data_IF_076608587514
#
_entry.id   IF_076608587514
#
_cell.length_a   1.000
_cell.length_b   1.000
_cell.length_c   1.000
_cell.angle_alpha   90.00
_cell.angle_beta   90.00
_cell.angle_gamma   90.00
#
_symmetry.space_group_name_H-M   'P 1'
#
loop_
_entity.id
_entity.type
_entity.pdbx_description
1 polymer ?
2 non-polymer ?
3 non-polymer ?
4 non-polymer ?
5 water ?
#
# COMPACT_ATOMS: atom_id res chain seq x y z
N UNK A 18 12.01 -44.82 4.17
CA UNK A 18 12.91 -43.71 4.58
C UNK A 18 12.82 -43.40 6.07
N UNK A 19 13.99 -43.18 6.70
CA UNK A 19 14.14 -42.87 8.13
C UNK A 19 13.37 -41.63 8.61
N UNK A 20 12.70 -41.78 9.75
CA UNK A 20 11.96 -40.68 10.34
C UNK A 20 12.55 -40.32 11.69
N UNK A 21 13.86 -40.50 11.84
CA UNK A 21 14.53 -40.15 13.09
C UNK A 21 14.56 -38.62 13.18
N UNK A 22 14.04 -38.05 14.27
CA UNK A 22 14.06 -36.59 14.37
C UNK A 22 15.49 -36.06 14.36
N UNK A 23 15.65 -34.91 13.73
CA UNK A 23 16.94 -34.25 13.66
C UNK A 23 16.68 -32.78 13.93
N UNK A 24 17.54 -32.17 14.74
CA UNK A 24 17.43 -30.74 15.04
C UNK A 24 18.53 -30.03 14.28
N UNK A 25 18.16 -29.12 13.40
CA UNK A 25 19.20 -28.42 12.67
C UNK A 25 20.06 -27.61 13.66
N UNK A 26 21.38 -27.80 13.56
CA UNK A 26 22.33 -27.12 14.42
C UNK A 26 23.73 -27.29 13.86
N UNK A 27 24.67 -26.50 14.33
CA UNK A 27 26.04 -26.56 13.82
C UNK A 27 26.93 -25.73 14.70
N UNK A 28 28.23 -25.99 14.63
CA UNK A 28 29.16 -25.18 15.40
C UNK A 28 29.16 -23.85 14.67
N UNK A 29 29.01 -22.77 15.43
CA UNK A 29 28.98 -21.43 14.86
C UNK A 29 30.20 -21.12 13.99
N UNK A 30 30.08 -20.09 13.18
CA UNK A 30 31.15 -19.66 12.30
C UNK A 30 32.30 -19.04 13.10
N UNK A 31 33.52 -19.27 12.66
CA UNK A 31 34.68 -18.73 13.35
C UNK A 31 35.61 -18.07 12.34
N UNK A 32 36.23 -16.98 12.76
CA UNK A 32 37.15 -16.27 11.89
C UNK A 32 36.49 -15.86 10.59
N UNK A 33 35.16 -15.73 10.62
CA UNK A 33 34.39 -15.35 9.43
C UNK A 33 34.45 -16.39 8.33
N UNK A 34 34.64 -17.63 8.73
CA UNK A 34 34.68 -18.73 7.79
C UNK A 34 33.33 -19.44 7.84
N UNK A 35 32.89 -20.00 6.71
CA UNK A 35 31.60 -20.68 6.75
C UNK A 35 31.63 -21.85 7.73
N UNK A 36 30.51 -22.13 8.41
CA UNK A 36 30.48 -23.25 9.35
C UNK A 36 30.23 -24.54 8.55
N UNK A 37 30.28 -25.68 9.22
CA UNK A 37 30.03 -26.94 8.55
C UNK A 37 29.22 -27.87 9.47
N UNK A 38 28.08 -28.34 8.96
CA UNK A 38 27.19 -29.21 9.71
C UNK A 38 27.69 -30.65 9.86
N UNK A 39 28.81 -30.96 9.21
CA UNK A 39 29.36 -32.29 9.29
C UNK A 39 28.91 -33.13 8.11
N UNK A 40 29.56 -34.27 7.94
CA UNK A 40 29.26 -35.17 6.85
C UNK A 40 27.86 -35.75 6.83
N UNK A 41 27.35 -36.14 8.00
CA UNK A 41 26.02 -36.74 8.04
C UNK A 41 24.93 -35.76 7.63
N UNK A 42 24.98 -34.53 8.14
CA UNK A 42 23.98 -33.55 7.77
C UNK A 42 24.18 -33.15 6.32
N UNK A 43 25.41 -32.85 5.95
CA UNK A 43 25.69 -32.45 4.58
C UNK A 43 25.15 -33.47 3.60
N UNK A 44 25.55 -34.73 3.79
CA UNK A 44 25.09 -35.79 2.90
C UNK A 44 23.57 -35.88 2.87
N UNK A 45 22.95 -35.86 4.04
CA UNK A 45 21.51 -35.94 4.11
C UNK A 45 20.86 -34.70 3.50
N UNK A 46 21.41 -33.53 3.83
CA UNK A 46 20.89 -32.27 3.33
C UNK A 46 20.94 -32.26 1.80
N UNK A 47 22.11 -32.56 1.26
CA UNK A 47 22.33 -32.61 -0.17
C UNK A 47 21.40 -33.61 -0.87
N UNK A 48 21.17 -34.75 -0.23
CA UNK A 48 20.31 -35.78 -0.81
C UNK A 48 18.92 -35.28 -1.19
N UNK A 49 18.42 -34.27 -0.48
CA UNK A 49 17.11 -33.70 -0.78
C UNK A 49 17.14 -32.26 -1.25
N UNK A 50 18.30 -31.81 -1.69
CA UNK A 50 18.47 -30.46 -2.21
C UNK A 50 18.20 -29.33 -1.22
N UNK A 51 18.38 -29.62 0.06
CA UNK A 51 18.19 -28.62 1.09
C UNK A 51 19.58 -28.03 1.36
N UNK A 52 19.64 -26.79 1.83
CA UNK A 52 20.94 -26.17 2.09
C UNK A 52 20.88 -25.22 3.27
N UNK A 53 22.04 -24.83 3.77
CA UNK A 53 22.12 -23.88 4.87
C UNK A 53 23.06 -22.74 4.51
N UNK A 54 23.64 -22.83 3.32
CA UNK A 54 24.55 -21.80 2.83
C UNK A 54 24.29 -21.45 1.36
N UNK A 55 24.61 -20.22 0.98
CA UNK A 55 24.49 -19.78 -0.40
C UNK A 55 25.87 -19.94 -1.02
N UNK A 56 26.26 -19.04 -1.92
CA UNK A 56 27.57 -19.12 -2.56
C UNK A 56 28.69 -18.57 -1.68
N UNK A 57 29.54 -19.48 -1.19
CA UNK A 57 30.65 -19.14 -0.32
C UNK A 57 31.91 -18.62 -1.05
N UNK A 58 31.83 -18.51 -2.36
CA UNK A 58 32.94 -18.02 -3.14
C UNK A 58 32.81 -16.50 -3.33
N UNK A 59 31.85 -15.91 -2.65
CA UNK A 59 31.65 -14.47 -2.74
C UNK A 59 31.14 -13.87 -1.46
N UNK A 60 31.52 -12.62 -1.22
CA UNK A 60 31.08 -11.91 -0.02
C UNK A 60 29.60 -11.57 -0.14
N UNK A 61 28.78 -12.60 0.01
CA UNK A 61 27.34 -12.44 -0.11
C UNK A 61 26.64 -13.00 1.13
N UNK A 62 25.60 -12.30 1.56
CA UNK A 62 24.79 -12.70 2.72
C UNK A 62 23.31 -12.69 2.32
N UNK A 63 22.55 -13.63 2.86
CA UNK A 63 21.12 -13.76 2.58
C UNK A 63 20.31 -13.59 3.87
N UNK A 64 19.47 -12.58 3.94
CA UNK A 64 18.68 -12.39 5.15
C UNK A 64 17.35 -13.16 5.13
N UNK A 65 17.11 -13.93 6.19
CA UNK A 65 15.87 -14.66 6.34
C UNK A 65 15.37 -14.40 7.74
N UNK A 66 14.06 -14.44 7.90
CA UNK A 66 13.44 -14.24 9.20
C UNK A 66 12.41 -15.34 9.47
N UNK A 67 12.15 -15.62 10.74
CA UNK A 67 11.12 -16.60 11.13
C UNK A 67 10.12 -15.71 11.87
N UNK A 68 8.84 -15.79 11.51
CA UNK A 68 7.84 -14.96 12.15
C UNK A 68 6.69 -15.77 12.69
N UNK A 69 6.66 -15.91 14.01
CA UNK A 69 5.62 -16.69 14.66
C UNK A 69 4.52 -15.79 15.18
N UNK A 70 4.88 -14.59 15.63
CA UNK A 70 3.94 -13.62 16.15
C UNK A 70 4.59 -12.23 16.05
N UNK A 71 3.79 -11.21 16.27
CA UNK A 71 4.27 -9.83 16.18
C UNK A 71 4.41 -9.19 17.55
N UNK A 72 5.55 -8.56 17.79
CA UNK A 72 5.79 -7.87 19.05
C UNK A 72 6.05 -6.39 18.80
N UNK A 73 5.66 -5.92 17.62
CA UNK A 73 5.79 -4.51 17.28
C UNK A 73 6.99 -3.94 16.55
N UNK A 74 7.88 -4.75 15.99
CA UNK A 74 9.05 -4.20 15.29
C UNK A 74 9.17 -4.56 13.83
N UNK A 75 8.32 -5.44 13.34
CA UNK A 75 8.45 -5.84 11.95
C UNK A 75 8.32 -4.67 10.98
N UNK A 76 7.47 -3.68 11.27
CA UNK A 76 7.36 -2.55 10.33
C UNK A 76 8.72 -1.82 10.27
N UNK A 77 9.35 -1.62 11.42
CA UNK A 77 10.65 -0.96 11.41
C UNK A 77 11.62 -1.84 10.64
N UNK A 78 11.55 -3.16 10.84
CA UNK A 78 12.43 -4.08 10.10
C UNK A 78 12.23 -3.90 8.61
N UNK A 79 10.97 -3.80 8.19
CA UNK A 79 10.67 -3.60 6.78
C UNK A 79 11.18 -2.24 6.27
N UNK A 80 11.08 -1.20 7.09
CA UNK A 80 11.57 0.11 6.67
C UNK A 80 13.08 0.05 6.48
N UNK A 81 13.76 -0.66 7.37
CA UNK A 81 15.20 -0.79 7.28
C UNK A 81 15.59 -1.50 5.98
N UNK A 82 14.93 -2.63 5.69
CA UNK A 82 15.23 -3.39 4.48
C UNK A 82 15.03 -2.53 3.23
N UNK A 83 13.96 -1.74 3.24
CA UNK A 83 13.65 -0.84 2.13
C UNK A 83 14.77 0.19 1.99
N UNK A 84 15.20 0.77 3.11
CA UNK A 84 16.26 1.77 3.09
C UNK A 84 17.49 1.25 2.36
N UNK A 85 17.96 0.06 2.75
CA UNK A 85 19.14 -0.57 2.17
C UNK A 85 18.83 -1.32 0.88
N UNK A 86 17.57 -1.30 0.47
CA UNK A 86 17.15 -1.99 -0.74
C UNK A 86 17.59 -3.46 -0.72
N UNK A 87 17.40 -4.10 0.42
CA UNK A 87 17.76 -5.52 0.57
C UNK A 87 16.48 -6.36 0.58
N UNK A 88 16.51 -7.52 -0.05
CA UNK A 88 15.33 -8.38 -0.08
C UNK A 88 15.35 -9.49 0.96
N UNK A 89 14.40 -9.46 1.89
CA UNK A 89 14.30 -10.47 2.92
C UNK A 89 13.41 -11.65 2.59
N UNK A 90 13.59 -12.75 3.30
CA UNK A 90 12.75 -13.93 3.08
C UNK A 90 12.19 -14.22 4.47
N UNK A 91 10.90 -13.99 4.62
CA UNK A 91 10.22 -14.19 5.90
C UNK A 91 9.44 -15.48 5.94
N UNK A 92 9.81 -16.35 6.87
CA UNK A 92 9.14 -17.63 7.04
C UNK A 92 8.04 -17.43 8.06
N UNK A 93 6.80 -17.41 7.59
CA UNK A 93 5.65 -17.18 8.45
C UNK A 93 4.85 -18.41 8.83
N UNK A 94 4.16 -18.31 9.98
CA UNK A 94 3.31 -19.38 10.48
C UNK A 94 1.86 -18.98 10.20
N UNK A 95 0.93 -19.90 10.46
CA UNK A 95 -0.49 -19.61 10.25
C UNK A 95 -0.99 -18.49 11.11
N UNK A 96 -0.63 -18.52 12.39
CA UNK A 96 -1.05 -17.46 13.30
C UNK A 96 -0.52 -16.11 12.85
N UNK A 97 0.75 -16.06 12.45
CA UNK A 97 1.34 -14.81 12.03
C UNK A 97 0.57 -14.18 10.87
N UNK A 98 0.29 -14.99 9.85
CA UNK A 98 -0.44 -14.52 8.69
C UNK A 98 -1.83 -14.02 9.08
N UNK A 99 -2.55 -14.81 9.85
CA UNK A 99 -3.89 -14.45 10.29
C UNK A 99 -3.91 -13.25 11.18
N UNK A 100 -2.87 -13.11 12.00
CA UNK A 100 -2.79 -11.98 12.92
C UNK A 100 -2.25 -10.67 12.31
N UNK A 101 -1.37 -10.79 11.33
CA UNK A 101 -0.75 -9.63 10.71
C UNK A 101 -0.93 -9.52 9.19
N UNK A 102 -2.17 -9.66 8.70
CA UNK A 102 -2.43 -9.57 7.26
C UNK A 102 -1.75 -8.40 6.53
N UNK A 103 -1.75 -7.21 7.15
CA UNK A 103 -1.13 -6.05 6.51
C UNK A 103 0.39 -6.15 6.42
N UNK A 104 1.02 -6.75 7.42
CA UNK A 104 2.47 -6.93 7.38
C UNK A 104 2.81 -7.92 6.27
N UNK A 105 1.96 -8.93 6.11
CA UNK A 105 2.16 -9.93 5.07
C UNK A 105 2.07 -9.23 3.71
N UNK A 106 1.15 -8.26 3.64
CA UNK A 106 0.92 -7.49 2.45
C UNK A 106 2.11 -6.55 2.16
N UNK A 107 2.68 -5.94 3.18
CA UNK A 107 3.85 -5.07 2.95
C UNK A 107 5.03 -5.91 2.45
N UNK A 108 5.27 -7.04 3.11
CA UNK A 108 6.36 -7.93 2.71
C UNK A 108 6.24 -8.17 1.21
N UNK A 109 5.02 -8.49 0.78
CA UNK A 109 4.68 -8.76 -0.62
C UNK A 109 4.85 -7.51 -1.48
N UNK A 110 4.16 -6.43 -1.12
CA UNK A 110 4.24 -5.18 -1.88
C UNK A 110 5.66 -4.66 -1.99
N UNK A 111 6.51 -4.95 -1.00
CA UNK A 111 7.86 -4.41 -1.02
C UNK A 111 8.97 -5.31 -1.56
N UNK A 112 8.58 -6.28 -2.38
CA UNK A 112 9.53 -7.16 -3.02
C UNK A 112 10.13 -8.28 -2.21
N UNK A 113 9.63 -8.52 -1.01
CA UNK A 113 10.19 -9.58 -0.17
C UNK A 113 9.59 -10.96 -0.43
N UNK A 114 10.27 -12.00 0.02
CA UNK A 114 9.80 -13.37 -0.19
C UNK A 114 9.15 -13.94 1.07
N UNK A 115 8.02 -14.60 0.89
CA UNK A 115 7.32 -15.20 2.01
C UNK A 115 7.50 -16.71 2.02
N UNK A 116 8.27 -17.20 3.00
CA UNK A 116 8.54 -18.62 3.15
C UNK A 116 7.49 -19.30 3.99
N UNK A 117 7.57 -20.63 4.09
CA UNK A 117 6.60 -21.39 4.87
C UNK A 117 7.19 -21.91 6.19
N UNK A 118 6.51 -21.59 7.30
CA UNK A 118 6.96 -22.05 8.60
C UNK A 118 5.83 -22.88 9.23
N UNK A 119 4.99 -23.43 8.34
CA UNK A 119 3.83 -24.27 8.68
C UNK A 119 2.72 -23.47 9.35
N UNK A 120 1.49 -23.97 9.25
CA UNK A 120 0.37 -23.27 9.82
C UNK A 120 0.29 -23.21 11.34
N UNK A 121 0.44 -24.36 12.00
CA UNK A 121 0.37 -24.42 13.46
C UNK A 121 1.74 -24.53 14.12
N UNK A 122 2.79 -24.49 13.31
CA UNK A 122 4.16 -24.59 13.81
C UNK A 122 4.39 -25.88 14.63
N UNK A 123 3.88 -27.00 14.13
CA UNK A 123 4.05 -28.28 14.84
C UNK A 123 5.39 -28.97 14.53
N UNK A 124 5.60 -30.12 15.16
CA UNK A 124 6.78 -30.93 14.92
C UNK A 124 6.36 -31.82 13.74
N UNK A 125 6.72 -31.41 12.53
CA UNK A 125 6.36 -32.14 11.34
C UNK A 125 6.70 -33.63 11.36
N UNK A 126 7.73 -34.02 12.10
CA UNK A 126 8.09 -35.44 12.13
C UNK A 126 7.00 -36.27 12.82
N UNK A 127 6.07 -35.59 13.47
CA UNK A 127 4.97 -36.27 14.14
C UNK A 127 3.74 -36.22 13.25
N UNK A 128 3.89 -35.73 12.03
CA UNK A 128 2.78 -35.60 11.10
C UNK A 128 2.84 -36.52 9.89
N UNK A 129 1.67 -36.78 9.32
CA UNK A 129 1.57 -37.64 8.15
C UNK A 129 1.62 -36.76 6.90
N UNK A 130 1.99 -37.37 5.77
CA UNK A 130 2.09 -36.61 4.52
C UNK A 130 0.81 -35.83 4.31
N UNK A 131 -0.30 -36.47 4.66
CA UNK A 131 -1.62 -35.86 4.52
C UNK A 131 -1.69 -34.61 5.38
N UNK A 132 -1.16 -34.71 6.59
CA UNK A 132 -1.16 -33.60 7.54
C UNK A 132 -0.15 -32.54 7.16
N UNK A 133 1.01 -32.99 6.70
CA UNK A 133 2.06 -32.07 6.28
C UNK A 133 1.57 -31.24 5.11
N UNK A 134 0.89 -31.88 4.16
CA UNK A 134 0.39 -31.17 3.01
C UNK A 134 -0.57 -30.05 3.43
N UNK A 135 -1.41 -30.33 4.42
CA UNK A 135 -2.36 -29.32 4.90
C UNK A 135 -1.62 -28.26 5.73
N UNK A 136 -0.71 -28.69 6.58
CA UNK A 136 0.06 -27.74 7.38
C UNK A 136 0.71 -26.67 6.51
N UNK A 137 1.29 -27.09 5.39
CA UNK A 137 1.96 -26.18 4.49
C UNK A 137 1.04 -25.41 3.53
N UNK A 138 0.13 -26.11 2.84
CA UNK A 138 -0.74 -25.43 1.90
C UNK A 138 -1.68 -24.41 2.52
N UNK A 139 -2.06 -24.61 3.79
CA UNK A 139 -2.98 -23.67 4.41
C UNK A 139 -2.31 -22.33 4.64
N UNK A 140 -0.98 -22.34 4.78
CA UNK A 140 -0.29 -21.07 4.96
C UNK A 140 -0.34 -20.35 3.62
N UNK A 141 -0.07 -21.07 2.52
CA UNK A 141 -0.09 -20.48 1.18
C UNK A 141 -1.47 -19.95 0.84
N UNK A 142 -2.49 -20.71 1.23
CA UNK A 142 -3.89 -20.34 1.01
C UNK A 142 -4.19 -18.95 1.59
N UNK A 143 -3.82 -18.75 2.85
CA UNK A 143 -4.04 -17.47 3.54
C UNK A 143 -3.19 -16.34 2.94
N UNK A 144 -1.94 -16.62 2.63
CA UNK A 144 -1.07 -15.62 2.04
C UNK A 144 -1.66 -15.14 0.73
N UNK A 145 -2.13 -16.08 -0.08
CA UNK A 145 -2.71 -15.74 -1.36
C UNK A 145 -3.99 -14.92 -1.17
N UNK A 146 -4.85 -15.35 -0.25
CA UNK A 146 -6.08 -14.61 0.01
C UNK A 146 -5.76 -13.13 0.19
N UNK A 147 -4.63 -12.88 0.83
CA UNK A 147 -4.16 -11.53 1.11
C UNK A 147 -3.37 -10.82 -0.02
N UNK A 148 -2.45 -11.53 -0.65
CA UNK A 148 -1.62 -10.93 -1.67
C UNK A 148 -2.05 -11.20 -3.11
N UNK A 149 -2.65 -12.35 -3.36
CA UNK A 149 -3.07 -12.68 -4.71
C UNK A 149 -1.86 -13.21 -5.44
N UNK A 150 -0.77 -13.36 -4.70
CA UNK A 150 0.47 -13.85 -5.25
C UNK A 150 0.94 -15.07 -4.47
N UNK A 151 1.96 -15.72 -4.99
CA UNK A 151 2.52 -16.87 -4.33
C UNK A 151 3.98 -17.03 -4.74
N UNK A 152 4.86 -16.96 -3.75
CA UNK A 152 6.30 -17.06 -3.97
C UNK A 152 6.70 -18.49 -4.25
N UNK A 153 7.94 -18.68 -4.69
CA UNK A 153 8.44 -20.03 -4.91
C UNK A 153 8.31 -20.68 -3.53
N UNK A 154 8.16 -22.00 -3.51
CA UNK A 154 7.98 -22.74 -2.28
C UNK A 154 9.24 -23.00 -1.48
N UNK A 155 9.36 -22.30 -0.36
CA UNK A 155 10.48 -22.42 0.55
C UNK A 155 9.94 -22.83 1.92
N UNK A 156 10.61 -23.77 2.55
CA UNK A 156 10.16 -24.23 3.85
C UNK A 156 11.25 -24.27 4.87
N UNK A 157 10.91 -23.82 6.08
CA UNK A 157 11.82 -23.89 7.20
C UNK A 157 11.04 -24.69 8.26
N UNK A 158 11.48 -25.92 8.54
CA UNK A 158 10.84 -26.81 9.52
C UNK A 158 10.59 -26.16 10.88
N UNK A 159 9.33 -26.20 11.35
CA UNK A 159 8.99 -25.62 12.64
C UNK A 159 9.86 -26.22 13.73
N UNK A 160 10.40 -25.35 14.58
CA UNK A 160 11.24 -25.76 15.71
C UNK A 160 12.60 -26.22 15.22
N UNK A 161 12.83 -26.07 13.92
CA UNK A 161 14.10 -26.48 13.33
C UNK A 161 14.26 -27.99 13.31
N UNK A 162 13.18 -28.69 13.59
CA UNK A 162 13.20 -30.15 13.62
C UNK A 162 12.76 -30.76 12.30
N UNK A 163 13.43 -31.83 11.88
CA UNK A 163 13.10 -32.50 10.64
C UNK A 163 13.60 -33.95 10.64
N UNK A 164 13.44 -34.62 9.50
CA UNK A 164 13.89 -36.00 9.35
C UNK A 164 13.99 -36.29 7.87
N UNK A 165 14.51 -37.45 7.51
CA UNK A 165 14.63 -37.80 6.11
C UNK A 165 13.20 -37.88 5.53
N UNK A 166 12.30 -38.50 6.28
CA UNK A 166 10.91 -38.63 5.86
C UNK A 166 10.28 -37.25 5.56
N UNK A 167 10.52 -36.29 6.46
CA UNK A 167 9.99 -34.93 6.34
C UNK A 167 10.56 -34.19 5.12
N UNK A 168 11.87 -34.31 4.92
CA UNK A 168 12.55 -33.68 3.80
C UNK A 168 12.01 -34.27 2.51
N UNK A 169 12.07 -35.59 2.42
CA UNK A 169 11.59 -36.32 1.26
C UNK A 169 10.15 -35.92 0.92
N UNK A 170 9.28 -36.02 1.92
CA UNK A 170 7.88 -35.70 1.75
C UNK A 170 7.63 -34.27 1.29
N UNK A 171 8.20 -33.30 2.00
CA UNK A 171 8.01 -31.88 1.63
C UNK A 171 8.61 -31.56 0.26
N UNK A 172 9.67 -32.26 -0.11
CA UNK A 172 10.30 -32.07 -1.40
C UNK A 172 9.33 -32.62 -2.43
N UNK A 173 8.73 -33.75 -2.08
CA UNK A 173 7.76 -34.38 -2.98
C UNK A 173 6.60 -33.39 -3.18
N UNK A 174 6.41 -32.52 -2.18
CA UNK A 174 5.35 -31.53 -2.23
C UNK A 174 5.79 -30.24 -2.90
N UNK A 175 6.99 -30.26 -3.47
CA UNK A 175 7.51 -29.10 -4.19
C UNK A 175 8.23 -28.04 -3.36
N UNK A 176 8.51 -28.33 -2.10
CA UNK A 176 9.18 -27.33 -1.26
C UNK A 176 10.68 -27.46 -1.17
N UNK A 177 11.32 -26.30 -1.13
CA UNK A 177 12.76 -26.20 -1.00
C UNK A 177 13.01 -25.93 0.48
N UNK A 178 13.71 -26.84 1.15
CA UNK A 178 13.98 -26.64 2.57
C UNK A 178 15.21 -25.79 2.76
N UNK A 179 15.03 -24.71 3.51
CA UNK A 179 16.09 -23.76 3.77
C UNK A 179 16.41 -23.67 5.26
N UNK A 180 17.64 -24.01 5.62
CA UNK A 180 18.07 -23.89 7.00
C UNK A 180 18.82 -22.56 7.15
N UNK A 181 19.86 -22.51 7.95
CA UNK A 181 20.58 -21.25 8.15
C UNK A 181 22.01 -21.49 8.59
N UNK A 182 22.84 -20.46 8.53
CA UNK A 182 24.24 -20.61 8.90
C UNK A 182 24.62 -19.62 9.99
N UNK A 183 23.72 -18.69 10.29
CA UNK A 183 23.94 -17.68 11.32
C UNK A 183 22.64 -17.49 12.10
N UNK A 184 22.73 -17.60 13.41
CA UNK A 184 21.58 -17.42 14.31
C UNK A 184 22.12 -17.15 15.70
N UNK A 185 21.30 -16.52 16.53
CA UNK A 185 21.65 -16.22 17.90
C UNK A 185 20.34 -16.02 18.66
N UNK A 186 20.42 -15.80 19.97
CA UNK A 186 19.21 -15.66 20.77
C UNK A 186 18.61 -14.27 20.74
N UNK A 187 17.77 -14.02 19.74
CA UNK A 187 17.11 -12.74 19.60
C UNK A 187 15.61 -12.98 19.65
N UNK A 188 15.22 -14.05 20.35
CA UNK A 188 13.83 -14.42 20.42
C UNK A 188 13.28 -14.66 21.82
N UNK A 189 14.08 -14.41 22.85
CA UNK A 189 13.61 -14.61 24.21
C UNK A 189 13.05 -13.29 24.72
N UNK A 190 11.72 -13.22 24.85
CA UNK A 190 11.06 -12.01 25.31
C UNK A 190 11.38 -11.65 26.76
N UNK A 191 11.57 -12.66 27.60
CA UNK A 191 11.88 -12.37 29.00
C UNK A 191 13.31 -11.87 29.21
N UNK A 192 14.13 -11.89 28.16
CA UNK A 192 15.50 -11.41 28.28
C UNK A 192 15.98 -10.79 26.98
N UNK A 193 15.45 -9.61 26.68
CA UNK A 193 15.79 -8.87 25.46
C UNK A 193 17.06 -8.09 25.74
N UNK A 194 18.16 -8.55 25.16
CA UNK A 194 19.47 -7.94 25.39
C UNK A 194 19.81 -6.59 24.75
N UNK A 195 18.97 -6.06 23.88
CA UNK A 195 19.28 -4.78 23.30
C UNK A 195 20.05 -4.85 21.99
N UNK A 196 20.25 -3.67 21.40
CA UNK A 196 20.93 -3.50 20.12
C UNK A 196 22.34 -4.11 19.94
N UNK A 197 23.27 -3.73 20.81
CA UNK A 197 24.63 -4.23 20.72
C UNK A 197 24.77 -5.76 20.63
N UNK A 198 24.03 -6.48 21.48
CA UNK A 198 24.10 -7.92 21.49
C UNK A 198 23.87 -8.54 20.11
N UNK A 199 22.79 -8.15 19.44
CA UNK A 199 22.46 -8.66 18.11
C UNK A 199 23.43 -8.15 17.06
N UNK A 200 23.74 -6.85 17.14
CA UNK A 200 24.65 -6.22 16.19
C UNK A 200 26.00 -6.96 16.17
N UNK A 201 26.59 -7.17 17.35
CA UNK A 201 27.85 -7.88 17.41
C UNK A 201 27.77 -9.30 16.85
N UNK A 202 26.69 -10.01 17.16
CA UNK A 202 26.54 -11.36 16.61
C UNK A 202 26.50 -11.34 15.08
N UNK A 203 25.81 -10.35 14.53
CA UNK A 203 25.68 -10.27 13.08
C UNK A 203 27.00 -9.92 12.39
N UNK A 204 27.86 -9.21 13.11
CA UNK A 204 29.17 -8.82 12.59
C UNK A 204 30.17 -9.98 12.75
N UNK A 205 30.22 -10.54 13.95
CA UNK A 205 31.14 -11.63 14.26
C UNK A 205 30.89 -12.92 13.48
N UNK A 206 29.62 -13.28 13.32
CA UNK A 206 29.28 -14.51 12.62
C UNK A 206 29.25 -14.43 11.11
N UNK A 207 29.40 -13.21 10.58
CA UNK A 207 29.39 -12.99 9.14
C UNK A 207 30.46 -13.78 8.39
N UNK A 208 30.04 -14.43 7.32
CA UNK A 208 30.93 -15.21 6.48
C UNK A 208 30.31 -15.22 5.08
N UNK A 209 31.12 -15.54 4.05
CA UNK A 209 30.63 -15.60 2.67
C UNK A 209 29.57 -16.67 2.53
N UNK A 210 28.53 -16.36 1.76
CA UNK A 210 27.44 -17.31 1.55
C UNK A 210 26.55 -17.52 2.77
N UNK A 211 26.77 -16.73 3.82
CA UNK A 211 26.00 -16.88 5.05
C UNK A 211 24.51 -16.64 4.88
N UNK A 212 23.72 -17.50 5.51
CA UNK A 212 22.28 -17.38 5.50
C UNK A 212 21.88 -17.07 6.93
N UNK A 213 21.53 -15.82 7.16
CA UNK A 213 21.11 -15.37 8.48
C UNK A 213 19.67 -15.75 8.79
N UNK A 214 19.42 -16.04 10.07
CA UNK A 214 18.10 -16.35 10.57
C UNK A 214 17.88 -15.37 11.71
N UNK A 215 16.99 -14.42 11.52
CA UNK A 215 16.72 -13.42 12.53
C UNK A 215 15.25 -13.44 12.91
N UNK A 216 14.95 -12.83 14.05
CA UNK A 216 13.58 -12.70 14.50
C UNK A 216 13.39 -11.21 14.58
N UNK A 217 12.13 -10.75 14.54
CA UNK A 217 11.85 -9.32 14.57
C UNK A 217 11.01 -9.00 15.81
N UNK A 218 11.21 -9.76 16.88
CA UNK A 218 10.45 -9.55 18.11
C UNK A 218 11.22 -8.94 19.28
N UNK A 219 12.55 -8.96 19.25
CA UNK A 219 13.31 -8.43 20.39
C UNK A 219 13.62 -6.95 20.28
N UNK A 220 13.71 -6.29 21.42
CA UNK A 220 13.99 -4.86 21.50
C UNK A 220 15.18 -4.43 20.64
N UNK A 221 14.96 -3.46 19.75
CA UNK A 221 15.99 -2.90 18.88
C UNK A 221 16.57 -3.80 17.80
N UNK A 222 15.94 -4.93 17.53
CA UNK A 222 16.45 -5.82 16.50
C UNK A 222 16.53 -5.03 15.19
N UNK A 223 15.57 -4.13 14.98
CA UNK A 223 15.55 -3.34 13.75
C UNK A 223 16.76 -2.41 13.61
N UNK A 224 17.10 -1.69 14.70
CA UNK A 224 18.24 -0.78 14.67
C UNK A 224 19.58 -1.51 14.56
N UNK A 225 19.67 -2.71 15.16
CA UNK A 225 20.90 -3.49 15.10
C UNK A 225 21.08 -4.00 13.67
N UNK A 226 19.98 -4.38 13.03
CA UNK A 226 20.01 -4.86 11.66
C UNK A 226 20.47 -3.72 10.75
N UNK A 227 19.90 -2.54 11.00
CA UNK A 227 20.21 -1.34 10.22
C UNK A 227 21.71 -1.14 10.18
N UNK A 228 22.30 -1.02 11.37
CA UNK A 228 23.73 -0.81 11.53
C UNK A 228 24.53 -1.97 10.93
N UNK A 229 24.02 -3.18 11.14
CA UNK A 229 24.69 -4.37 10.64
C UNK A 229 24.76 -4.37 9.13
N UNK A 230 23.68 -3.98 8.47
CA UNK A 230 23.72 -3.95 7.02
C UNK A 230 24.65 -2.82 6.61
N UNK A 231 24.50 -1.67 7.26
CA UNK A 231 25.33 -0.53 6.96
C UNK A 231 26.79 -0.93 7.01
N UNK A 232 27.22 -1.55 8.09
CA UNK A 232 28.63 -1.93 8.23
C UNK A 232 29.06 -3.12 7.40
N UNK A 233 28.20 -4.12 7.24
CA UNK A 233 28.58 -5.28 6.42
C UNK A 233 28.81 -4.85 4.97
N UNK A 234 28.00 -3.90 4.50
CA UNK A 234 28.15 -3.38 3.14
C UNK A 234 29.51 -2.66 3.04
N UNK A 235 29.87 -1.88 4.07
CA UNK A 235 31.16 -1.19 4.08
C UNK A 235 32.27 -2.22 3.94
N UNK A 236 32.06 -3.40 4.52
CA UNK A 236 33.04 -4.48 4.47
C UNK A 236 33.05 -5.18 3.12
N UNK A 237 32.19 -4.72 2.20
CA UNK A 237 32.14 -5.32 0.88
C UNK A 237 31.18 -6.48 0.69
N UNK A 238 30.18 -6.58 1.57
CA UNK A 238 29.18 -7.65 1.46
C UNK A 238 28.00 -7.20 0.63
N UNK A 239 27.46 -8.11 -0.15
CA UNK A 239 26.28 -7.84 -0.97
C UNK A 239 25.16 -8.72 -0.41
N UNK A 240 24.00 -8.13 -0.17
CA UNK A 240 22.87 -8.90 0.35
C UNK A 240 21.97 -9.39 -0.77
N UNK A 241 21.77 -10.71 -0.83
CA UNK A 241 20.93 -11.31 -1.86
C UNK A 241 19.78 -12.11 -1.24
N UNK A 242 18.77 -12.39 -2.04
CA UNK A 242 17.61 -13.14 -1.57
C UNK A 242 17.72 -14.64 -1.81
N UNK A 243 16.85 -15.40 -1.17
CA UNK A 243 16.85 -16.84 -1.35
C UNK A 243 16.50 -17.16 -2.80
N UNK A 244 15.68 -16.31 -3.43
CA UNK A 244 15.36 -16.55 -4.85
C UNK A 244 16.66 -16.35 -5.64
N UNK A 245 17.43 -15.31 -5.32
CA UNK A 245 18.69 -15.07 -6.02
C UNK A 245 19.61 -16.28 -5.79
N UNK A 246 19.69 -16.78 -4.56
CA UNK A 246 20.53 -17.93 -4.24
C UNK A 246 20.17 -19.10 -5.15
N UNK A 247 18.87 -19.36 -5.26
CA UNK A 247 18.36 -20.44 -6.10
C UNK A 247 18.71 -20.24 -7.58
N UNK A 248 18.43 -19.05 -8.11
CA UNK A 248 18.70 -18.77 -9.52
C UNK A 248 20.16 -18.88 -9.90
N UNK A 249 21.03 -18.31 -9.08
CA UNK A 249 22.45 -18.31 -9.37
C UNK A 249 23.11 -19.68 -9.31
N UNK A 250 22.55 -20.59 -8.50
CA UNK A 250 23.10 -21.93 -8.38
C UNK A 250 22.55 -22.81 -9.50
N UNK A 251 21.43 -22.38 -10.07
CA UNK A 251 20.80 -23.11 -11.17
C UNK A 251 21.84 -23.17 -12.29
N UNK A 252 22.33 -21.98 -12.64
CA UNK A 252 23.35 -21.84 -13.67
C UNK A 252 24.64 -22.48 -13.17
N UNK A 253 25.22 -21.94 -12.20
N UNK B 18 6.25 34.16 -0.11
CA UNK B 18 5.26 33.13 -0.54
C UNK B 18 5.40 32.83 -2.04
N UNK B 19 5.88 31.62 -2.37
CA UNK B 19 6.10 31.14 -3.74
C UNK B 19 4.84 31.05 -4.61
N UNK B 20 4.95 31.55 -5.84
CA UNK B 20 3.84 31.49 -6.80
C UNK B 20 4.26 30.61 -7.96
N UNK B 21 4.95 29.51 -7.66
CA UNK B 21 5.40 28.59 -8.69
C UNK B 21 4.28 27.63 -9.09
N UNK B 22 3.88 27.64 -10.36
CA UNK B 22 2.82 26.76 -10.83
C UNK B 22 3.00 25.31 -10.41
N UNK B 23 1.93 24.70 -9.95
CA UNK B 23 1.94 23.31 -9.53
C UNK B 23 0.67 22.66 -10.06
N UNK B 24 0.81 21.54 -10.74
CA UNK B 24 -0.35 20.83 -11.29
C UNK B 24 -0.66 19.66 -10.37
N UNK B 25 -1.87 19.62 -9.83
CA UNK B 25 -2.22 18.52 -8.96
C UNK B 25 -2.14 17.25 -9.79
N UNK B 26 -1.47 16.24 -9.24
CA UNK B 26 -1.30 14.97 -9.92
C UNK B 26 -0.83 13.99 -8.88
N UNK B 27 -0.79 12.72 -9.21
CA UNK B 27 -0.37 11.71 -8.26
C UNK B 27 -0.40 10.35 -8.94
N UNK B 28 0.31 9.40 -8.34
CA UNK B 28 0.35 8.06 -8.88
C UNK B 28 -0.99 7.43 -8.47
N UNK B 29 -1.73 6.94 -9.45
CA UNK B 29 -3.03 6.34 -9.21
C UNK B 29 -3.06 5.30 -8.08
N UNK B 30 -4.25 5.06 -7.55
CA UNK B 30 -4.43 4.09 -6.49
C UNK B 30 -4.18 2.69 -7.03
N UNK B 31 -3.46 1.89 -6.25
CA UNK B 31 -3.18 0.52 -6.64
C UNK B 31 -3.61 -0.37 -5.47
N UNK B 32 -4.11 -1.55 -5.76
CA UNK B 32 -4.53 -2.45 -4.69
C UNK B 32 -5.65 -1.85 -3.83
N UNK B 33 -6.29 -0.80 -4.30
CA UNK B 33 -7.35 -0.14 -3.54
C UNK B 33 -6.82 0.54 -2.29
N UNK B 34 -5.57 0.97 -2.37
CA UNK B 34 -4.94 1.66 -1.27
C UNK B 34 -4.91 3.15 -1.61
N UNK B 35 -5.04 4.01 -0.60
CA UNK B 35 -5.01 5.45 -0.86
C UNK B 35 -3.73 5.90 -1.55
N UNK B 36 -3.84 6.75 -2.57
CA UNK B 36 -2.65 7.24 -3.27
C UNK B 36 -1.88 8.17 -2.33
N UNK B 37 -0.71 8.63 -2.77
CA UNK B 37 0.05 9.57 -1.97
C UNK B 37 0.66 10.57 -2.93
N UNK B 38 0.51 11.85 -2.63
CA UNK B 38 1.03 12.93 -3.47
C UNK B 38 2.49 13.22 -3.21
N UNK B 39 3.07 12.53 -2.22
CA UNK B 39 4.46 12.77 -1.89
C UNK B 39 4.49 13.88 -0.87
N UNK B 40 5.33 13.73 0.14
CA UNK B 40 5.40 14.74 1.19
C UNK B 40 5.80 16.10 0.68
N UNK B 41 6.02 16.21 -0.62
CA UNK B 41 6.36 17.49 -1.21
C UNK B 41 5.09 18.31 -1.22
N UNK B 42 4.04 17.71 -1.77
CA UNK B 42 2.73 18.33 -1.84
C UNK B 42 1.98 18.15 -0.54
N UNK B 43 2.23 17.03 0.13
CA UNK B 43 1.59 16.73 1.39
C UNK B 43 1.87 17.83 2.42
N UNK B 44 3.08 18.37 2.39
CA UNK B 44 3.46 19.44 3.31
C UNK B 44 2.70 20.70 2.99
N UNK B 45 2.90 21.19 1.77
CA UNK B 45 2.25 22.40 1.29
C UNK B 45 0.74 22.30 1.38
N UNK B 46 0.22 21.11 1.13
CA UNK B 46 -1.22 20.91 1.16
C UNK B 46 -1.77 21.22 2.56
N UNK B 47 -1.30 20.48 3.55
CA UNK B 47 -1.75 20.66 4.92
C UNK B 47 -1.40 22.02 5.47
N UNK B 48 -0.32 22.60 4.96
CA UNK B 48 0.11 23.93 5.40
C UNK B 48 -1.03 24.92 5.22
N UNK B 49 -1.84 24.71 4.19
CA UNK B 49 -2.96 25.59 3.91
C UNK B 49 -4.30 24.88 4.05
N UNK B 50 -4.26 23.75 4.73
CA UNK B 50 -5.45 22.95 5.00
C UNK B 50 -6.19 22.41 3.78
N UNK B 51 -5.54 22.38 2.62
CA UNK B 51 -6.16 21.84 1.42
C UNK B 51 -6.07 20.30 1.54
N UNK B 52 -6.94 19.58 0.85
CA UNK B 52 -6.91 18.11 0.93
C UNK B 52 -7.34 17.42 -0.36
N UNK B 53 -6.94 16.15 -0.47
CA UNK B 53 -7.28 15.34 -1.63
C UNK B 53 -7.85 14.00 -1.20
N UNK B 54 -7.86 13.77 0.11
CA UNK B 54 -8.39 12.54 0.69
C UNK B 54 -9.32 12.84 1.86
N UNK B 55 -10.26 11.92 2.10
CA UNK B 55 -11.18 12.06 3.21
C UNK B 55 -10.70 11.14 4.32
N UNK B 56 -11.62 10.47 5.00
CA UNK B 56 -11.24 9.56 6.07
C UNK B 56 -10.78 8.23 5.51
N UNK B 57 -9.46 8.07 5.43
CA UNK B 57 -8.88 6.84 4.89
C UNK B 57 -9.01 5.67 5.85
N UNK B 58 -9.60 5.93 7.02
CA UNK B 58 -9.76 4.90 8.01
C UNK B 58 -11.09 4.17 7.92
N UNK B 59 -11.94 4.59 7.00
CA UNK B 59 -13.23 3.93 6.81
C UNK B 59 -13.49 3.76 5.31
N UNK B 60 -14.37 2.82 4.97
CA UNK B 60 -14.70 2.56 3.57
C UNK B 60 -15.70 3.60 3.09
N UNK B 61 -15.21 4.83 2.93
CA UNK B 61 -16.03 5.93 2.47
C UNK B 61 -15.46 6.55 1.20
N UNK B 62 -16.36 7.05 0.36
CA UNK B 62 -15.99 7.70 -0.89
C UNK B 62 -16.75 9.00 -0.97
N UNK B 63 -16.09 10.01 -1.52
CA UNK B 63 -16.69 11.32 -1.66
C UNK B 63 -16.71 11.67 -3.14
N UNK B 64 -17.91 11.82 -3.70
CA UNK B 64 -18.03 12.15 -5.11
C UNK B 64 -18.04 13.66 -5.37
N UNK B 65 -17.18 14.09 -6.27
CA UNK B 65 -17.14 15.48 -6.66
C UNK B 65 -17.21 15.50 -8.18
N UNK B 66 -17.71 16.60 -8.74
CA UNK B 66 -17.82 16.77 -10.17
C UNK B 66 -17.30 18.15 -10.58
N UNK B 67 -16.73 18.23 -11.78
CA UNK B 67 -16.25 19.51 -12.29
C UNK B 67 -17.15 19.78 -13.47
N UNK B 68 -17.81 20.92 -13.45
CA UNK B 68 -18.74 21.28 -14.49
C UNK B 68 -18.37 22.59 -15.17
N UNK B 69 -17.95 22.50 -16.42
CA UNK B 69 -17.56 23.68 -17.16
C UNK B 69 -18.61 23.99 -18.21
N UNK B 70 -19.24 22.95 -18.71
CA UNK B 70 -20.29 23.11 -19.72
C UNK B 70 -21.18 21.86 -19.69
N UNK B 71 -22.33 21.96 -20.34
CA UNK B 71 -23.28 20.86 -20.37
C UNK B 71 -23.31 20.14 -21.70
N UNK B 72 -23.43 18.82 -21.65
CA UNK B 72 -23.48 18.02 -22.86
C UNK B 72 -24.72 17.11 -22.83
N UNK B 73 -25.63 17.39 -21.91
CA UNK B 73 -26.86 16.61 -21.87
C UNK B 73 -27.04 15.50 -20.87
N UNK B 74 -26.06 15.25 -20.00
CA UNK B 74 -26.17 14.14 -19.04
C UNK B 74 -26.30 14.52 -17.57
N UNK B 75 -26.02 15.78 -17.21
CA UNK B 75 -26.11 16.15 -15.81
C UNK B 75 -27.48 15.81 -15.19
N UNK B 76 -28.57 16.02 -15.93
CA UNK B 76 -29.89 15.70 -15.37
C UNK B 76 -29.98 14.23 -14.92
N UNK B 77 -29.45 13.32 -15.75
CA UNK B 77 -29.46 11.90 -15.43
C UNK B 77 -28.54 11.66 -14.23
N UNK B 78 -27.42 12.36 -14.20
CA UNK B 78 -26.49 12.21 -13.10
C UNK B 78 -27.20 12.61 -11.81
N UNK B 79 -27.98 13.67 -11.85
CA UNK B 79 -28.70 14.12 -10.65
C UNK B 79 -29.75 13.09 -10.23
N UNK B 80 -30.35 12.42 -11.21
CA UNK B 80 -31.34 11.37 -10.92
C UNK B 80 -30.64 10.16 -10.31
N UNK B 81 -29.45 9.85 -10.81
CA UNK B 81 -28.72 8.71 -10.27
C UNK B 81 -28.37 8.97 -8.81
N UNK B 82 -27.83 10.15 -8.51
CA UNK B 82 -27.48 10.48 -7.14
C UNK B 82 -28.72 10.39 -6.26
N UNK B 83 -29.81 10.99 -6.75
CA UNK B 83 -31.07 10.96 -6.01
C UNK B 83 -31.45 9.51 -5.72
N UNK B 84 -31.46 8.70 -6.77
CA UNK B 84 -31.82 7.29 -6.66
C UNK B 84 -31.05 6.60 -5.54
N UNK B 85 -29.73 6.81 -5.49
CA UNK B 85 -28.88 6.20 -4.47
C UNK B 85 -28.75 7.04 -3.19
N UNK B 86 -29.54 8.10 -3.09
CA UNK B 86 -29.48 8.99 -1.93
C UNK B 86 -28.06 9.42 -1.59
N UNK B 87 -27.30 9.83 -2.61
CA UNK B 87 -25.94 10.29 -2.41
C UNK B 87 -25.84 11.77 -2.70
N UNK B 88 -25.01 12.46 -1.93
CA UNK B 88 -24.79 13.90 -2.07
C UNK B 88 -23.51 14.21 -2.83
N UNK B 89 -23.66 14.86 -3.98
CA UNK B 89 -22.50 15.24 -4.76
C UNK B 89 -22.07 16.67 -4.50
N UNK B 90 -20.82 16.95 -4.85
CA UNK B 90 -20.27 18.30 -4.71
C UNK B 90 -19.84 18.63 -6.14
N UNK B 91 -20.59 19.56 -6.75
CA UNK B 91 -20.37 20.00 -8.12
C UNK B 91 -19.59 21.32 -8.17
N UNK B 92 -18.39 21.28 -8.74
CA UNK B 92 -17.56 22.49 -8.84
C UNK B 92 -17.88 23.09 -10.19
N UNK B 93 -18.54 24.25 -10.15
CA UNK B 93 -18.98 24.90 -11.37
C UNK B 93 -18.28 26.19 -11.73
N UNK B 94 -18.23 26.48 -13.02
CA UNK B 94 -17.61 27.71 -13.51
C UNK B 94 -18.69 28.72 -13.82
N UNK B 95 -18.24 29.93 -14.14
CA UNK B 95 -19.17 31.00 -14.46
C UNK B 95 -20.00 30.64 -15.67
N UNK B 96 -19.35 30.11 -16.71
CA UNK B 96 -20.09 29.75 -17.92
C UNK B 96 -21.16 28.69 -17.63
N UNK B 97 -20.82 27.70 -16.81
CA UNK B 97 -21.79 26.67 -16.51
C UNK B 97 -23.01 27.22 -15.79
N UNK B 98 -22.79 28.04 -14.78
CA UNK B 98 -23.90 28.59 -14.01
C UNK B 98 -24.83 29.43 -14.87
N UNK B 99 -24.24 30.30 -15.68
CA UNK B 99 -25.01 31.18 -16.55
C UNK B 99 -25.76 30.42 -17.63
N UNK B 100 -25.19 29.31 -18.07
CA UNK B 100 -25.81 28.53 -19.14
C UNK B 100 -26.84 27.52 -18.65
N UNK B 101 -26.69 27.08 -17.39
CA UNK B 101 -27.58 26.08 -16.82
C UNK B 101 -28.17 26.46 -15.46
N UNK B 102 -28.92 27.56 -15.40
CA UNK B 102 -29.54 28.03 -14.14
C UNK B 102 -30.35 26.93 -13.48
N UNK B 103 -31.12 26.23 -14.29
CA UNK B 103 -32.00 25.19 -13.78
C UNK B 103 -31.28 23.96 -13.20
N UNK B 104 -30.14 23.58 -13.77
CA UNK B 104 -29.40 22.45 -13.22
C UNK B 104 -28.82 22.91 -11.90
N UNK B 105 -28.33 24.14 -11.89
CA UNK B 105 -27.77 24.73 -10.68
C UNK B 105 -28.85 24.66 -9.61
N UNK B 106 -30.05 25.11 -9.95
CA UNK B 106 -31.16 25.07 -9.00
C UNK B 106 -31.49 23.63 -8.55
N UNK B 107 -31.43 22.66 -9.46
CA UNK B 107 -31.72 21.27 -9.04
C UNK B 107 -30.65 20.81 -8.07
N UNK B 108 -29.40 21.15 -8.34
CA UNK B 108 -28.30 20.75 -7.46
C UNK B 108 -28.62 21.19 -6.03
N UNK B 109 -29.02 22.45 -5.90
CA UNK B 109 -29.35 23.04 -4.62
C UNK B 109 -30.62 22.43 -4.03
N UNK B 110 -31.69 22.37 -4.83
CA UNK B 110 -32.95 21.81 -4.34
C UNK B 110 -32.78 20.36 -3.91
N UNK B 111 -31.97 19.60 -4.63
CA UNK B 111 -31.80 18.20 -4.32
C UNK B 111 -30.73 17.79 -3.30
N UNK B 112 -30.34 18.76 -2.47
CA UNK B 112 -29.39 18.47 -1.40
C UNK B 112 -27.91 18.38 -1.68
N UNK B 113 -27.48 18.78 -2.86
CA UNK B 113 -26.07 18.71 -3.18
C UNK B 113 -25.34 20.00 -2.81
N UNK B 114 -24.03 19.98 -2.99
CA UNK B 114 -23.19 21.11 -2.65
C UNK B 114 -22.59 21.68 -3.93
N UNK B 115 -22.59 23.00 -4.05
CA UNK B 115 -22.02 23.64 -5.22
C UNK B 115 -20.68 24.28 -4.83
N UNK B 116 -19.60 23.79 -5.43
CA UNK B 116 -18.27 24.28 -5.17
C UNK B 116 -17.88 25.33 -6.21
N UNK B 117 -16.75 25.98 -6.01
CA UNK B 117 -16.30 27.01 -6.91
C UNK B 117 -15.16 26.54 -7.82
N UNK B 118 -15.36 26.68 -9.12
CA UNK B 118 -14.36 26.29 -10.11
C UNK B 118 -13.94 27.55 -10.89
N UNK B 119 -14.19 28.71 -10.27
CA UNK B 119 -13.88 30.04 -10.80
C UNK B 119 -14.82 30.45 -11.93
N UNK B 120 -15.02 31.74 -12.09
CA UNK B 120 -15.91 32.24 -13.12
C UNK B 120 -15.44 31.94 -14.54
N UNK B 121 -14.22 32.35 -14.87
CA UNK B 121 -13.69 32.15 -16.22
C UNK B 121 -12.76 30.94 -16.36
N UNK B 122 -12.57 30.20 -15.29
CA UNK B 122 -11.73 29.01 -15.34
C UNK B 122 -10.31 29.38 -15.81
N UNK B 123 -9.80 30.52 -15.34
CA UNK B 123 -8.45 30.91 -15.75
C UNK B 123 -7.41 30.21 -14.89
N UNK B 124 -6.14 30.38 -15.25
CA UNK B 124 -5.06 29.82 -14.47
C UNK B 124 -4.91 30.87 -13.37
N UNK B 125 -5.32 30.51 -12.16
CA UNK B 125 -5.27 31.42 -11.03
C UNK B 125 -3.89 31.93 -10.65
N UNK B 126 -2.83 31.24 -11.07
CA UNK B 126 -1.47 31.68 -10.72
C UNK B 126 -0.99 32.82 -11.61
N UNK B 127 -1.88 33.32 -12.45
CA UNK B 127 -1.57 34.42 -13.35
C UNK B 127 -2.49 35.55 -12.95
N UNK B 128 -3.16 35.37 -11.83
CA UNK B 128 -4.12 36.34 -11.33
C UNK B 128 -3.69 36.98 -10.02
N UNK B 129 -4.10 38.23 -9.83
CA UNK B 129 -3.78 38.98 -8.63
C UNK B 129 -4.89 38.75 -7.61
N UNK B 130 -4.52 38.75 -6.34
CA UNK B 130 -5.47 38.55 -5.26
C UNK B 130 -6.79 39.22 -5.57
N UNK B 131 -6.70 40.43 -6.12
CA UNK B 131 -7.87 41.20 -6.47
C UNK B 131 -8.69 40.47 -7.53
N UNK B 132 -8.02 40.06 -8.60
CA UNK B 132 -8.66 39.33 -9.68
C UNK B 132 -9.24 38.03 -9.15
N UNK B 133 -8.39 37.28 -8.44
CA UNK B 133 -8.78 36.01 -7.84
C UNK B 133 -10.09 36.16 -7.07
N UNK B 134 -10.19 37.19 -6.23
CA UNK B 134 -11.41 37.41 -5.46
C UNK B 134 -12.64 37.54 -6.33
N UNK B 135 -12.54 38.31 -7.41
CA UNK B 135 -13.68 38.51 -8.28
C UNK B 135 -14.03 37.19 -8.97
N UNK B 136 -13.02 36.50 -9.47
CA UNK B 136 -13.22 35.22 -10.13
C UNK B 136 -14.06 34.27 -9.27
N UNK B 137 -13.80 34.25 -7.96
CA UNK B 137 -14.52 33.37 -7.06
C UNK B 137 -15.87 33.95 -6.60
N UNK B 138 -15.89 35.19 -6.13
CA UNK B 138 -17.15 35.80 -5.68
C UNK B 138 -18.20 35.85 -6.79
N UNK B 139 -17.77 36.14 -8.01
CA UNK B 139 -18.71 36.23 -9.12
C UNK B 139 -19.52 34.94 -9.29
N UNK B 140 -18.88 33.80 -9.05
CA UNK B 140 -19.56 32.51 -9.16
C UNK B 140 -20.63 32.42 -8.06
N UNK B 141 -20.25 32.64 -6.80
CA UNK B 141 -21.24 32.56 -5.73
C UNK B 141 -22.38 33.54 -5.95
N UNK B 142 -22.03 34.75 -6.42
CA UNK B 142 -23.01 35.80 -6.69
C UNK B 142 -24.11 35.27 -7.60
N UNK B 143 -23.70 34.63 -8.69
CA UNK B 143 -24.63 34.07 -9.67
C UNK B 143 -25.44 32.89 -9.13
N UNK B 144 -24.80 32.07 -8.31
CA UNK B 144 -25.46 30.92 -7.71
C UNK B 144 -26.53 31.41 -6.75
N UNK B 145 -26.17 32.39 -5.94
CA UNK B 145 -27.13 32.94 -4.99
C UNK B 145 -28.32 33.55 -5.75
N UNK B 146 -28.05 34.18 -6.88
CA UNK B 146 -29.12 34.78 -7.67
C UNK B 146 -30.14 33.70 -8.01
N UNK B 147 -29.63 32.51 -8.33
CA UNK B 147 -30.46 31.38 -8.69
C UNK B 147 -31.08 30.64 -7.50
N UNK B 148 -30.28 30.38 -6.48
CA UNK B 148 -30.73 29.59 -5.33
C UNK B 148 -31.12 30.28 -4.02
N UNK B 149 -30.70 31.53 -3.83
CA UNK B 149 -30.99 32.23 -2.60
C UNK B 149 -30.16 31.65 -1.45
N UNK B 150 -29.24 30.75 -1.80
CA UNK B 150 -28.40 30.11 -0.80
C UNK B 150 -26.92 30.17 -1.15
N UNK B 151 -26.08 29.72 -0.21
CA UNK B 151 -24.65 29.70 -0.44
C UNK B 151 -24.02 28.65 0.46
N UNK B 152 -23.35 27.68 -0.16
CA UNK B 152 -22.68 26.61 0.54
C UNK B 152 -21.38 27.08 1.19
N UNK B 153 -20.78 26.16 1.94
CA UNK B 153 -19.50 26.42 2.56
C UNK B 153 -18.58 26.61 1.35
N UNK B 154 -17.58 27.46 1.52
CA UNK B 154 -16.64 27.79 0.45
C UNK B 154 -15.62 26.70 0.11
N UNK B 155 -15.83 26.04 -1.02
CA UNK B 155 -14.93 24.99 -1.51
C UNK B 155 -14.43 25.42 -2.89
N UNK B 156 -13.15 25.22 -3.13
CA UNK B 156 -12.56 25.61 -4.40
C UNK B 156 -11.76 24.49 -5.05
N UNK B 157 -11.94 24.36 -6.35
CA UNK B 157 -11.16 23.42 -7.12
C UNK B 157 -10.48 24.26 -8.22
N UNK B 158 -9.18 24.46 -8.09
CA UNK B 158 -8.40 25.24 -9.06
C UNK B 158 -8.56 24.79 -10.50
N UNK B 159 -8.74 25.74 -11.43
CA UNK B 159 -8.89 25.37 -12.84
C UNK B 159 -7.62 24.66 -13.31
N UNK B 160 -7.76 23.72 -14.23
CA UNK B 160 -6.62 22.94 -14.75
C UNK B 160 -5.83 22.25 -13.65
N UNK B 161 -6.33 22.32 -12.41
CA UNK B 161 -5.64 21.68 -11.31
C UNK B 161 -4.32 22.37 -11.00
N UNK B 162 -4.13 23.54 -11.59
CA UNK B 162 -2.92 24.30 -11.38
C UNK B 162 -3.07 25.29 -10.23
N UNK B 163 -2.10 25.27 -9.32
CA UNK B 163 -2.10 26.16 -8.18
C UNK B 163 -0.65 26.49 -7.80
N UNK B 164 -0.51 27.27 -6.74
CA UNK B 164 0.79 27.66 -6.21
C UNK B 164 0.58 27.93 -4.73
N UNK B 165 1.66 28.09 -3.98
CA UNK B 165 1.57 28.40 -2.55
C UNK B 165 0.81 29.72 -2.42
N UNK B 166 1.10 30.62 -3.35
CA UNK B 166 0.46 31.92 -3.39
C UNK B 166 -1.06 31.73 -3.50
N UNK B 167 -1.49 30.93 -4.48
CA UNK B 167 -2.90 30.67 -4.73
C UNK B 167 -3.59 30.05 -3.52
N UNK B 168 -3.00 29.01 -2.95
CA UNK B 168 -3.57 28.37 -1.77
C UNK B 168 -3.70 29.41 -0.66
N UNK B 169 -2.58 30.04 -0.33
CA UNK B 169 -2.55 31.05 0.72
C UNK B 169 -3.62 32.12 0.51
N UNK B 170 -3.65 32.68 -0.69
CA UNK B 170 -4.58 33.73 -1.03
C UNK B 170 -6.06 33.30 -1.01
N UNK B 171 -6.38 32.12 -1.53
CA UNK B 171 -7.77 31.66 -1.54
C UNK B 171 -8.23 31.29 -0.13
N UNK B 172 -7.29 30.81 0.68
CA UNK B 172 -7.57 30.41 2.06
C UNK B 172 -7.89 31.68 2.82
N UNK B 173 -7.23 32.77 2.44
CA UNK B 173 -7.43 34.06 3.07
C UNK B 173 -8.81 34.58 2.68
N UNK B 174 -9.31 34.15 1.52
CA UNK B 174 -10.63 34.56 1.07
C UNK B 174 -11.71 33.68 1.70
N UNK B 175 -11.28 32.70 2.47
CA UNK B 175 -12.21 31.82 3.16
C UNK B 175 -12.46 30.48 2.47
N UNK B 176 -11.75 30.22 1.38
CA UNK B 176 -11.96 28.97 0.67
C UNK B 176 -11.20 27.73 1.09
N UNK B 177 -11.90 26.62 1.00
CA UNK B 177 -11.36 25.32 1.32
C UNK B 177 -11.01 24.71 -0.03
N UNK B 178 -9.72 24.53 -0.30
CA UNK B 178 -9.29 23.95 -1.57
C UNK B 178 -9.37 22.42 -1.56
N UNK B 179 -10.15 21.90 -2.50
CA UNK B 179 -10.37 20.46 -2.62
C UNK B 179 -9.76 19.86 -3.89
N UNK B 180 -8.89 18.86 -3.72
CA UNK B 180 -8.31 18.17 -4.86
C UNK B 180 -9.03 16.84 -4.98
N UNK B 181 -8.35 15.82 -5.48
CA UNK B 181 -8.99 14.52 -5.65
C UNK B 181 -7.97 13.41 -5.57
N UNK B 182 -8.45 12.17 -5.54
CA UNK B 182 -7.56 11.02 -5.45
C UNK B 182 -7.97 9.97 -6.48
N UNK B 183 -9.04 10.25 -7.20
CA UNK B 183 -9.51 9.35 -8.24
C UNK B 183 -10.03 10.18 -9.41
N UNK B 184 -9.45 9.95 -10.57
CA UNK B 184 -9.85 10.64 -11.79
C UNK B 184 -9.44 9.79 -12.99
N UNK B 185 -10.03 10.09 -14.13
CA UNK B 185 -9.69 9.40 -15.36
C UNK B 185 -10.21 10.25 -16.52
N UNK B 186 -9.93 9.83 -17.75
CA UNK B 186 -10.35 10.59 -18.90
C UNK B 186 -11.82 10.36 -19.28
N UNK B 187 -12.67 11.21 -18.75
CA UNK B 187 -14.11 11.13 -19.02
C UNK B 187 -14.56 12.52 -19.45
N UNK B 188 -13.63 13.26 -20.05
CA UNK B 188 -13.89 14.61 -20.50
C UNK B 188 -13.47 14.83 -21.93
N UNK B 189 -13.09 13.77 -22.62
CA UNK B 189 -12.69 13.87 -24.04
C UNK B 189 -13.87 13.61 -24.95
N UNK B 190 -14.48 14.69 -25.41
CA UNK B 190 -15.64 14.61 -26.28
C UNK B 190 -15.39 13.90 -27.59
N UNK B 191 -14.19 14.06 -28.14
CA UNK B 191 -13.90 13.46 -29.43
C UNK B 191 -13.55 12.00 -29.35
N UNK B 192 -13.44 11.48 -28.13
CA UNK B 192 -13.15 10.07 -27.94
C UNK B 192 -13.89 9.54 -26.71
N UNK B 193 -15.22 9.50 -26.79
CA UNK B 193 -16.03 9.03 -25.67
C UNK B 193 -16.09 7.50 -25.63
N UNK B 194 -15.21 6.91 -24.82
CA UNK B 194 -15.10 5.46 -24.70
C UNK B 194 -16.30 4.66 -24.18
N UNK B 195 -17.27 5.30 -23.53
CA UNK B 195 -18.43 4.53 -23.09
C UNK B 195 -18.52 4.11 -21.63
N UNK B 196 -19.61 3.43 -21.32
CA UNK B 196 -19.91 2.98 -19.97
C UNK B 196 -18.87 2.16 -19.23
N UNK B 197 -18.47 1.02 -19.81
CA UNK B 197 -17.50 0.13 -19.19
C UNK B 197 -16.19 0.83 -18.80
N UNK B 198 -15.64 1.63 -19.70
CA UNK B 198 -14.38 2.31 -19.42
C UNK B 198 -14.41 3.13 -18.12
N UNK B 199 -15.50 3.86 -17.92
CA UNK B 199 -15.69 4.70 -16.74
C UNK B 199 -15.99 3.85 -15.51
N UNK B 200 -16.91 2.91 -15.67
CA UNK B 200 -17.29 2.02 -14.58
C UNK B 200 -16.06 1.30 -14.02
N UNK B 201 -15.31 0.66 -14.91
CA UNK B 201 -14.13 -0.07 -14.48
C UNK B 201 -13.19 0.79 -13.69
N UNK B 202 -12.92 2.01 -14.16
CA UNK B 202 -12.03 2.91 -13.41
C UNK B 202 -12.54 3.19 -12.00
N UNK B 203 -13.84 3.44 -11.87
CA UNK B 203 -14.41 3.74 -10.56
C UNK B 203 -14.30 2.56 -9.60
N UNK B 204 -14.40 1.35 -10.15
CA UNK B 204 -14.29 0.12 -9.35
C UNK B 204 -12.86 -0.20 -9.02
N UNK B 205 -11.97 0.01 -9.99
CA UNK B 205 -10.55 -0.27 -9.80
C UNK B 205 -9.80 0.69 -8.92
N UNK B 206 -10.06 1.99 -9.09
CA UNK B 206 -9.37 3.02 -8.29
C UNK B 206 -9.94 3.23 -6.91
N UNK B 207 -11.04 2.53 -6.61
CA UNK B 207 -11.70 2.64 -5.31
C UNK B 207 -10.77 2.35 -4.11
N UNK B 208 -10.77 3.26 -3.14
CA UNK B 208 -9.99 3.10 -1.92
C UNK B 208 -10.63 3.91 -0.78
N UNK B 209 -10.34 3.54 0.47
CA UNK B 209 -10.90 4.25 1.62
C UNK B 209 -10.56 5.75 1.61
N UNK B 210 -11.54 6.58 1.91
CA UNK B 210 -11.33 8.01 1.93
C UNK B 210 -11.17 8.67 0.57
N UNK B 211 -11.45 7.92 -0.49
CA UNK B 211 -11.30 8.40 -1.86
C UNK B 211 -12.20 9.57 -2.22
N UNK B 212 -11.62 10.56 -2.88
CA UNK B 212 -12.37 11.70 -3.35
C UNK B 212 -12.36 11.61 -4.86
N UNK B 213 -13.51 11.27 -5.42
CA UNK B 213 -13.68 11.12 -6.86
C UNK B 213 -13.91 12.43 -7.56
N UNK B 214 -13.24 12.60 -8.71
CA UNK B 214 -13.42 13.77 -9.57
C UNK B 214 -14.03 13.21 -10.85
N UNK B 215 -15.31 13.49 -11.08
CA UNK B 215 -15.98 13.01 -12.27
C UNK B 215 -16.49 14.19 -13.09
N UNK B 216 -16.73 13.93 -14.37
CA UNK B 216 -17.27 14.91 -15.30
C UNK B 216 -18.59 14.25 -15.71
N UNK B 217 -19.50 15.04 -16.29
CA UNK B 217 -20.82 14.56 -16.70
C UNK B 217 -21.12 14.84 -18.17
N UNK B 218 -20.05 15.00 -18.94
CA UNK B 218 -20.15 15.30 -20.37
C UNK B 218 -20.00 14.09 -21.30
N UNK B 219 -19.39 13.02 -20.80
CA UNK B 219 -19.18 11.83 -21.62
C UNK B 219 -20.34 10.82 -21.69
N UNK B 220 -20.47 10.20 -22.86
CA UNK B 220 -21.52 9.20 -23.10
C UNK B 220 -21.59 8.13 -22.00
N UNK B 221 -22.80 7.87 -21.54
CA UNK B 221 -23.11 6.86 -20.51
C UNK B 221 -22.48 7.07 -19.14
N UNK B 222 -21.91 8.25 -18.89
CA UNK B 222 -21.29 8.48 -17.60
C UNK B 222 -22.26 8.29 -16.46
N UNK B 223 -23.51 8.70 -16.64
CA UNK B 223 -24.51 8.54 -15.58
C UNK B 223 -24.74 7.05 -15.32
N UNK B 224 -24.90 6.28 -16.37
CA UNK B 224 -25.11 4.84 -16.23
C UNK B 224 -23.91 4.21 -15.52
N UNK B 225 -22.71 4.54 -15.96
CA UNK B 225 -21.48 4.02 -15.33
C UNK B 225 -21.49 4.30 -13.83
N UNK B 226 -21.78 5.55 -13.47
CA UNK B 226 -21.84 5.98 -12.09
C UNK B 226 -22.91 5.21 -11.33
N UNK B 227 -24.04 5.01 -11.99
CA UNK B 227 -25.15 4.28 -11.37
C UNK B 227 -24.65 2.90 -10.91
N UNK B 228 -24.09 2.15 -11.84
CA UNK B 228 -23.57 0.82 -11.54
C UNK B 228 -22.43 0.84 -10.54
N UNK B 229 -21.56 1.84 -10.65
CA UNK B 229 -20.42 1.97 -9.76
C UNK B 229 -20.88 2.17 -8.32
N UNK B 230 -21.93 2.97 -8.12
CA UNK B 230 -22.43 3.18 -6.77
C UNK B 230 -23.13 1.91 -6.28
N UNK B 231 -23.91 1.30 -7.15
CA UNK B 231 -24.61 0.07 -6.79
C UNK B 231 -23.59 -0.94 -6.31
N UNK B 232 -22.54 -1.14 -7.09
CA UNK B 232 -21.53 -2.13 -6.73
C UNK B 232 -20.57 -1.73 -5.62
N UNK B 233 -20.18 -0.47 -5.57
CA UNK B 233 -19.28 -0.05 -4.51
C UNK B 233 -19.97 -0.22 -3.17
N UNK B 234 -21.27 0.06 -3.12
CA UNK B 234 -22.05 -0.11 -1.90
C UNK B 234 -22.06 -1.57 -1.45
N UNK B 235 -22.24 -2.48 -2.40
CA UNK B 235 -22.23 -3.92 -2.10
C UNK B 235 -20.89 -4.30 -1.49
N UNK B 236 -19.84 -3.61 -1.91
CA UNK B 236 -18.51 -3.88 -1.38
C UNK B 236 -18.32 -3.31 0.01
N UNK B 237 -19.32 -2.60 0.52
CA UNK B 237 -19.23 -2.04 1.85
C UNK B 237 -18.84 -0.58 1.95
N UNK B 238 -18.87 0.13 0.84
CA UNK B 238 -18.52 1.55 0.84
C UNK B 238 -19.74 2.41 1.16
N UNK B 239 -19.51 3.52 1.86
CA UNK B 239 -20.58 4.46 2.16
C UNK B 239 -20.14 5.74 1.46
N UNK B 240 -21.10 6.40 0.81
CA UNK B 240 -20.83 7.64 0.10
C UNK B 240 -21.25 8.82 0.94
N UNK B 241 -20.28 9.70 1.22
CA UNK B 241 -20.51 10.90 2.01
C UNK B 241 -20.15 12.16 1.21
N UNK B 242 -20.54 13.32 1.73
CA UNK B 242 -20.29 14.58 1.06
C UNK B 242 -19.01 15.24 1.53
N UNK B 243 -18.67 16.36 0.89
CA UNK B 243 -17.49 17.12 1.26
C UNK B 243 -17.77 17.86 2.58
N UNK B 244 -19.04 18.21 2.81
CA UNK B 244 -19.40 18.87 4.08
C UNK B 244 -19.23 17.84 5.16
N UNK B 245 -19.67 16.62 4.88
CA UNK B 245 -19.53 15.52 5.82
C UNK B 245 -18.06 15.36 6.14
N UNK B 246 -17.24 15.35 5.10
CA UNK B 246 -15.80 15.19 5.25
C UNK B 246 -15.22 16.27 6.16
N UNK B 247 -15.62 17.52 5.93
CA UNK B 247 -15.13 18.63 6.73
C UNK B 247 -15.62 18.58 8.17
N UNK B 248 -16.89 18.20 8.37
CA UNK B 248 -17.37 18.18 9.74
C UNK B 248 -16.83 17.00 10.53
N UNK B 249 -16.72 15.85 9.87
CA UNK B 249 -16.23 14.67 10.53
C UNK B 249 -14.79 14.79 11.00
N UNK B 250 -13.93 15.46 10.24
CA UNK B 250 -12.56 15.57 10.70
C UNK B 250 -12.44 16.70 11.70
N UNK B 251 -13.36 17.65 11.64
CA UNK B 251 -13.40 18.77 12.55
C UNK B 251 -13.87 18.20 13.88
N UNK B 252 -14.47 17.01 13.79
CA UNK B 252 -14.99 16.28 14.93
C UNK B 252 -13.83 15.67 15.71
N UNK B 253 -12.97 15.01 15.08
#
# INVERSE_FOLDING_TARGET
GPLGSVLLAGGAAQAEAVPNEPINWGFKRSVNHQPPDAGKQLNSLIEKYDAFYLGNTKEKTIYLTFDNGYENGYTPKVLDVLKKHRVTGTFFVTGHFVKDQPQLIKRMSDEGHIIGNHSFHHPDLTTKTADQIQDELDSVNEEVYKITGKQDNLYLRPPRGVFSEYVLKETKRLGYQTVFWSVAFVDWKINNQKGKKYAYDHMIKQAHPGAIYLLHTVSRDNAEALDDAITDLKKQGYTFKSIDDLMFEKEMRLPSL
GPLGSVLLAGGAAQAEAVPNEPINWGFKRSVNHQPPDAGKQLNSLIEKYDAFYLGNTKEKTIYLTFDNGYENGYTPKVLDVLKKHRVTGTFFVTGHFVKDQPQLIKRMSDEGHIIGNHSFHHPDLTTKTADQIQDELDSVNEEVYKITGKQDNLYLRPPRGVFSEYVLKETKRLGYQTVFWSVAFVDWKINNQKGKKYAYDHMIKQAHPGAIYLLHTVSRDNAEALDDAITDLKKQGYTFKSIDDLMFEKEMRLPSL
#
